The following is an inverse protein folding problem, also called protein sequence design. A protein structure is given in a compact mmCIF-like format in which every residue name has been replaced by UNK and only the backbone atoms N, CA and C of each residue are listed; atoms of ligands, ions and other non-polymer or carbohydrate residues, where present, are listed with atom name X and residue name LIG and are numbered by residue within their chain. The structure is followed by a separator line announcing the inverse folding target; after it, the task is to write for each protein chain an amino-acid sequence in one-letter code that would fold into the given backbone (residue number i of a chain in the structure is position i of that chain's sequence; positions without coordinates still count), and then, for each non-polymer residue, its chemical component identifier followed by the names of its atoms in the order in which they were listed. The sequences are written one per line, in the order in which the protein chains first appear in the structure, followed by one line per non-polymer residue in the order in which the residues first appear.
data_IF_857850560985
#
_entry.id   IF_857850560985
#
_cell.length_a   1.000
_cell.length_b   1.000
_cell.length_c   1.000
_cell.angle_alpha   90.00
_cell.angle_beta   90.00
_cell.angle_gamma   90.00
#
_symmetry.space_group_name_H-M   'P 1'
#
loop_
_entity.id
_entity.type
_entity.pdbx_description
1 polymer ?
#
# COMPACT_ATOMS: atom_id res chain seq x y z
N UNK A 1 15.12 -12.01 -4.68
CA UNK A 1 14.65 -10.61 -3.88
C UNK A 1 13.50 -10.18 -4.25
N UNK A 2 13.05 -10.00 -5.71
CA UNK A 2 11.59 -9.20 -5.75
C UNK A 2 10.46 -9.90 -5.00
N UNK A 3 10.47 -11.59 -4.96
CA UNK A 3 9.57 -12.26 -3.97
C UNK A 3 9.79 -11.96 -2.65
N UNK A 4 10.99 -11.77 -2.23
CA UNK A 4 11.26 -11.60 -0.34
C UNK A 4 10.28 -10.09 -0.50
N UNK A 5 11.13 -9.39 -1.16
CA UNK A 5 10.15 -8.09 -0.78
C UNK A 5 8.71 -7.68 -0.62
N UNK A 6 8.43 -8.94 -1.64
CA UNK A 6 6.69 -9.05 -1.88
C UNK A 6 6.42 -9.20 -0.58
N UNK A 7 6.54 -10.57 -0.39
CA UNK A 7 6.37 -11.20 1.48
C UNK A 7 6.75 -10.26 2.38
N UNK A 8 7.85 -9.43 2.39
CA UNK A 8 8.03 -8.36 3.61
C UNK A 8 6.64 -7.14 3.63
N UNK A 9 6.62 -6.56 2.01
CA UNK A 9 5.42 -6.08 2.32
C UNK A 9 4.40 -5.91 2.63
N UNK A 10 3.96 -7.12 2.30
CA UNK A 10 2.48 -7.80 3.13
C UNK A 10 3.04 -7.91 4.53
N UNK A 11 4.08 -8.58 5.24
CA UNK A 11 3.83 -8.53 6.45
C UNK A 11 4.27 -7.04 6.92
N UNK A 12 4.33 -5.98 6.50
CA UNK A 12 4.57 -5.07 6.71
C UNK A 12 3.17 -3.82 6.85
N UNK A 13 2.43 -4.38 5.44
CA UNK A 13 1.12 -3.99 5.44
C UNK A 13 0.31 -4.53 7.11
N UNK A 14 0.03 -5.45 7.32
CA UNK A 14 -0.40 -6.10 8.56
C UNK A 14 0.12 -5.21 9.70
N UNK A 15 1.58 -5.43 10.28
CA UNK A 15 1.94 -4.77 11.24
C UNK A 15 1.38 -3.26 11.26
N UNK A 16 1.42 -2.61 9.85
CA UNK A 16 0.56 -0.99 9.89
C UNK A 16 -0.68 -1.42 10.61
N UNK A 17 -1.77 -1.94 9.79
CA UNK A 17 -3.15 -2.59 10.11
C UNK A 17 -3.53 -2.51 11.85
N UNK A 18 -2.37 -3.48 12.18
CA UNK A 18 -1.98 -3.53 13.57
C UNK A 18 -2.32 -2.62 14.77
N UNK A 19 -1.32 -1.57 14.27
CA UNK A 19 -0.85 -0.09 14.69
C UNK A 19 -2.16 0.87 14.50
N UNK A 20 -2.82 0.92 13.24
CA UNK A 20 -3.93 1.36 13.27
C UNK A 20 -5.11 1.00 13.63
N UNK A 21 -5.31 -0.23 14.26
CA UNK A 21 -6.44 -0.53 15.40
C UNK A 21 -6.10 0.06 16.20
N UNK A 22 -4.52 0.11 17.02
CA UNK A 22 -4.71 0.88 18.63
C UNK A 22 -4.81 2.10 18.53
N UNK A 23 -4.63 3.22 17.12
CA UNK A 23 -4.96 4.37 17.17
C UNK A 23 -6.50 4.82 16.52
N UNK A 24 -7.24 4.02 15.99
CA UNK A 24 -8.73 3.94 15.27
C UNK A 24 -8.97 2.46 15.30
N UNK A 25 -9.59 2.35 16.38
CA UNK A 25 -10.47 0.37 15.94
C UNK A 25 -11.15 0.45 15.23
N UNK A 26 -12.24 1.46 15.12
CA UNK A 26 -13.01 1.53 13.89
C UNK A 26 -12.95 1.27 12.36
N UNK A 27 -11.31 1.81 12.35
CA UNK A 27 -11.03 1.95 10.91
C UNK A 27 -10.88 1.07 9.72
N UNK A 28 -11.00 -0.42 10.44
CA UNK A 28 -10.61 -1.77 9.47
C UNK A 28 -12.08 -2.46 9.36
N UNK A 29 -13.20 -1.88 10.33
CA UNK A 29 -14.15 -1.77 9.74
C UNK A 29 -15.34 -1.06 8.97
N UNK A 30 -15.11 0.03 8.89
CA UNK A 30 -15.55 1.64 8.32
C UNK A 30 -15.26 1.74 6.79
N UNK A 31 -13.90 1.22 6.45
CA UNK A 31 -12.88 1.87 5.34
C UNK A 31 -12.69 0.32 4.54
N UNK A 32 -12.82 0.44 3.81
CA UNK A 32 -12.41 -0.68 2.70
C UNK A 32 -10.73 -1.02 2.70
N UNK A 33 -10.33 -2.07 2.80
CA UNK A 33 -9.23 -2.33 3.23
C UNK A 33 -8.39 -2.26 2.01
N UNK A 34 -8.90 -2.03 0.74
CA UNK A 34 -8.11 -1.71 -0.56
C UNK A 34 -8.06 -0.04 -0.88
N UNK A 35 -8.51 0.81 0.15
CA UNK A 35 -8.63 1.69 0.07
C UNK A 35 -7.59 2.94 1.35
N UNK A 36 -7.39 1.85 2.33
CA UNK A 36 -6.42 2.07 3.78
C UNK A 36 -4.90 2.22 2.92
N UNK A 37 -4.55 1.66 2.01
CA UNK A 37 -3.50 1.58 1.35
C UNK A 37 -3.19 2.92 0.40
N UNK A 38 -4.21 2.88 0.11
CA UNK A 38 -3.97 4.09 -1.07
C UNK A 38 -3.59 5.67 -0.62
N UNK A 39 -2.77 6.12 -1.58
CA UNK A 39 -1.95 7.14 -1.28
C UNK A 39 -2.31 8.62 -0.35
N UNK A 40 -3.91 8.51 -0.81
CA UNK A 40 -4.64 9.59 -0.06
C UNK A 40 -4.72 9.70 1.44
N UNK A 41 -4.99 7.92 1.80
CA UNK A 41 -5.63 7.97 3.05
C UNK A 41 -4.21 8.06 3.92
N UNK A 42 -3.05 6.94 3.59
CA UNK A 42 -1.60 7.02 3.84
C UNK A 42 -1.23 9.06 4.27
N UNK A 43 -1.38 9.36 3.38
CA UNK A 43 -0.78 10.95 3.51
C UNK A 43 -2.40 11.20 4.68
N UNK A 44 -3.03 11.10 4.66
CA UNK A 44 -3.95 11.68 5.85
C UNK A 44 -3.65 11.01 6.87
N UNK A 45 -2.70 9.80 7.18
CA UNK A 45 -2.63 9.48 8.23
C UNK A 45 -1.51 9.98 8.72
N UNK A 46 -0.48 10.67 7.57
CA UNK A 46 0.59 11.21 7.78
C UNK A 46 0.71 12.83 8.55
N UNK A 47 -0.68 12.89 7.94
CA UNK A 47 -1.16 14.63 8.53
C UNK A 47 -1.68 14.43 10.12
N UNK A 48 -0.96 15.03 10.97
CA UNK A 48 -0.80 14.82 12.11
C UNK A 48 -1.82 15.43 12.76
N UNK A 49 -3.44 14.78 12.03
CA UNK A 49 -4.77 15.02 12.86
C UNK A 49 -5.30 13.99 13.65
N UNK A 50 -5.65 14.55 15.10
CA UNK A 50 -6.09 13.65 16.07
C UNK A 50 -7.48 12.82 15.35
N UNK A 51 -8.13 12.24 15.96
CA UNK A 51 -8.99 11.60 15.85
C UNK A 51 -10.37 12.40 15.96
N UNK A 52 -10.14 13.74 17.21
CA UNK A 52 -11.52 14.42 17.24
C UNK A 52 -11.06 15.83 16.02
N UNK A 53 -10.24 15.95 15.43
CA UNK A 53 -9.95 16.64 14.21
C UNK A 53 -10.42 16.30 13.15
N UNK A 54 -10.48 14.91 12.89
CA UNK A 54 -10.92 14.07 11.73
C UNK A 54 -12.21 14.13 11.88
N UNK A 55 -13.26 13.69 13.18
CA UNK A 55 -14.19 13.53 13.38
C UNK A 55 -15.17 14.48 13.36
N UNK A 56 -14.48 15.94 13.85
CA UNK A 56 -14.87 17.24 13.36
C UNK A 56 -14.81 18.55 12.50
N UNK A 57 -13.74 17.88 11.12
CA UNK A 57 -13.87 18.73 10.15
C UNK A 57 -15.12 18.52 8.91
N UNK A 58 -15.77 19.49 8.38
CA UNK A 58 -16.22 19.01 7.35
C UNK A 58 -16.33 18.27 6.11
N UNK A 59 -17.14 17.62 6.24
CA UNK A 59 -17.34 16.66 5.32
C UNK A 59 -16.95 16.75 4.28
N UNK A 60 -17.38 17.81 3.46
CA UNK A 60 -16.64 18.38 2.20
C UNK A 60 -15.30 18.67 1.46
N UNK A 61 -14.67 19.61 3.18
CA UNK A 61 -13.23 19.77 3.37
C UNK A 61 -12.53 18.10 2.99
N UNK A 62 -12.91 17.11 4.20
CA UNK A 62 -12.52 15.97 3.97
C UNK A 62 -12.27 15.55 2.32
N UNK A 63 -13.17 15.36 2.05
CA UNK A 63 -13.62 14.68 0.62
C UNK A 63 -12.95 15.53 -0.64
N UNK A 64 -12.74 16.73 -0.41
CA UNK A 64 -11.65 17.38 -1.80
C UNK A 64 -10.31 16.84 -1.09
N UNK A 65 -9.78 17.08 0.35
CA UNK A 65 -8.18 16.53 0.76
C UNK A 65 -8.04 15.33 -0.41
N UNK A 66 -9.49 14.32 0.03
CA UNK A 66 -9.07 12.86 -0.22
C UNK A 66 -8.86 13.19 -1.72
N UNK A 67 -9.91 13.73 -2.56
CA UNK A 67 -9.84 13.65 -3.56
C UNK A 67 -8.44 14.26 -4.35
N UNK A 68 -7.98 15.63 -4.22
CA UNK A 68 -6.63 16.13 -4.38
C UNK A 68 -5.72 14.74 -4.11
N UNK A 69 -5.62 14.59 -3.12
CA UNK A 69 -4.28 13.43 -2.73
C UNK A 69 -4.11 12.17 -3.55
N UNK A 70 -5.78 11.80 -4.00
CA UNK A 70 -5.74 10.50 -4.62
C UNK A 70 -5.83 10.65 -6.12
N UNK A 71 -5.62 12.20 -6.80
CA UNK A 71 -5.67 12.04 -8.26
C UNK A 71 -7.09 11.67 -8.67
N UNK A 72 -8.25 12.46 -8.19
CA UNK A 72 -9.68 11.72 -8.28
C UNK A 72 -9.94 10.10 -8.66
N UNK A 73 -8.98 9.27 -7.99
CA UNK A 73 -9.15 7.70 -8.08
C UNK A 73 -10.24 7.23 -6.87
N UNK A 74 -10.83 7.70 -6.21
CA UNK A 74 -11.88 7.19 -5.45
C UNK A 74 -13.13 7.86 -6.17
N UNK A 75 -13.93 6.77 -6.52
CA UNK A 75 -15.21 6.47 -6.92
C UNK A 75 -16.08 7.35 -6.89
N UNK A 76 -16.13 7.71 -5.29
CA UNK A 76 -16.99 8.39 -4.56
C UNK A 76 -16.32 8.92 -2.97
N UNK A 77 -15.94 9.86 -3.24
CA UNK A 77 -14.68 10.75 -2.30
C UNK A 77 -15.43 11.03 -1.15
N UNK A 78 -17.11 11.74 -1.10
CA UNK A 78 -17.78 11.70 -0.16
C UNK A 78 -18.22 10.57 0.67
N UNK A 79 -18.22 9.41 0.26
CA UNK A 79 -18.84 8.37 0.97
C UNK A 79 -17.55 7.62 1.75
N UNK A 80 -16.26 7.64 1.61
CA UNK A 80 -15.04 7.51 1.93
C UNK A 80 -14.83 8.43 3.02
N UNK A 81 -14.97 9.79 2.62
CA UNK A 81 -14.60 10.20 3.91
C UNK A 81 -15.70 10.52 5.05
N UNK A 82 -16.79 10.70 4.69
CA UNK A 82 -18.16 9.75 5.74
C UNK A 82 -17.53 8.69 6.65
N UNK A 83 -17.58 7.29 5.71
CA UNK A 83 -16.64 5.99 6.44
C UNK A 83 -15.78 6.59 7.42
N UNK A 84 -14.27 7.39 6.92
CA UNK A 84 -13.32 8.23 7.82
C UNK A 84 -14.22 8.61 8.85
N UNK A 85 -14.70 9.53 8.89
CA UNK A 85 -15.39 10.47 10.07
C UNK A 85 -15.81 9.14 11.14
N UNK A 86 -17.08 8.23 10.06
CA UNK A 86 -17.69 7.43 11.25
C UNK A 86 -16.65 6.51 11.97
N UNK A 87 -15.47 5.81 11.23
CA UNK A 87 -14.17 5.26 12.14
C UNK A 87 -13.25 6.34 13.19
N UNK A 88 -13.48 7.62 13.06
CA UNK A 88 -12.62 8.45 13.88
C UNK A 88 -14.06 8.94 15.67
N UNK A 89 -14.65 8.77 15.27
CA UNK A 89 -16.34 9.40 15.96
C UNK A 89 -16.48 7.75 16.51
N UNK A 90 -16.37 6.95 16.02
CA UNK A 90 -16.58 5.66 16.90
C UNK A 90 -15.69 4.60 17.91
N UNK A 91 -14.26 5.04 17.29
CA UNK A 91 -12.98 4.68 18.48
C UNK A 91 -12.36 5.62 19.62
N UNK A 92 -12.47 4.53 20.11
CA UNK A 92 -12.07 5.57 21.44
C UNK A 92 -10.47 6.03 22.09
N UNK A 93 -10.73 7.04 22.60
CA UNK A 93 -9.59 8.04 22.72
C UNK A 93 -8.48 7.49 23.36
N UNK A 94 -7.48 8.08 22.91
CA UNK A 94 -6.06 7.43 23.89
C UNK A 94 -5.46 8.85 24.66
N UNK A 95 -4.82 8.43 25.37
CA UNK A 95 -3.98 9.11 26.68
C UNK A 95 -3.11 9.61 25.70
N UNK A 96 -2.63 11.11 25.64
CA UNK A 96 -1.69 11.75 24.62
C UNK A 96 -0.45 11.00 24.32
N UNK A 97 0.24 10.75 25.44
CA UNK A 97 1.49 9.88 25.38
C UNK A 97 1.41 8.54 24.24
N UNK A 98 0.55 7.79 24.35
CA UNK A 98 0.14 6.89 23.59
C UNK A 98 0.02 6.73 22.33
N UNK A 99 -0.93 8.10 22.06
CA UNK A 99 -1.31 8.59 20.61
C UNK A 99 0.28 9.29 20.22
N UNK A 100 0.87 9.96 20.82
CA UNK A 100 2.13 10.28 19.83
C UNK A 100 2.78 9.20 19.52
N UNK A 101 3.30 8.24 20.40
CA UNK A 101 3.89 6.63 20.10
C UNK A 101 3.00 5.95 19.18
N UNK A 102 2.19 6.24 18.68
CA UNK A 102 0.96 5.48 18.16
C UNK A 102 1.70 6.45 16.67
N UNK A 103 1.37 7.03 16.65
CA UNK A 103 2.10 8.48 15.47
C UNK A 103 3.71 7.98 14.81
N UNK A 104 4.40 7.86 15.77
CA UNK A 104 5.40 7.77 15.82
C UNK A 104 5.69 6.06 14.65
N UNK A 105 5.18 5.23 14.99
CA UNK A 105 4.89 3.89 14.74
C UNK A 105 4.30 4.06 13.23
N UNK A 106 2.97 4.74 13.31
CA UNK A 106 2.32 4.08 11.95
C UNK A 106 3.43 5.30 10.51
N UNK A 107 3.81 6.34 11.30
CA UNK A 107 4.75 6.95 10.45
C UNK A 107 5.26 6.03 9.87
N UNK A 108 6.75 5.65 10.42
CA UNK A 108 7.65 4.96 10.29
C UNK A 108 6.96 3.45 9.75
N UNK A 109 5.74 2.80 9.60
CA UNK A 109 5.07 1.86 9.00
C UNK A 109 5.01 2.20 7.32
N UNK A 110 4.18 3.22 7.56
CA UNK A 110 3.55 4.25 6.28
C UNK A 110 4.92 4.10 5.35
N UNK A 111 6.42 4.81 6.11
CA UNK A 111 7.40 5.43 5.11
C UNK A 111 8.03 3.73 5.13
N UNK A 112 7.94 2.67 5.26
CA UNK A 112 8.74 1.08 4.86
C UNK A 112 7.81 0.99 4.18
N UNK A 113 5.99 0.55 4.58
CA UNK A 113 5.88 0.69 3.05
C UNK A 113 5.58 1.46 1.74
N UNK A 114 6.07 2.55 1.48
CA UNK A 114 5.95 3.35 0.45
C UNK A 114 7.55 3.16 -0.18
N UNK A 115 8.58 2.67 0.78
CA UNK A 115 9.93 2.37 0.26
C UNK A 115 10.06 0.78 -0.01
N UNK A 116 9.32 0.33 0.65
CA UNK A 116 9.28 -1.38 0.12
C UNK A 116 8.86 -1.35 -1.39
N UNK A 117 7.65 -0.78 -1.89
CA UNK A 117 6.59 -0.40 -3.12
C UNK A 117 7.10 -0.04 -3.76
N UNK A 118 8.09 0.97 -3.73
CA UNK A 118 9.41 1.97 -4.29
C UNK A 118 10.23 1.00 -5.19
N UNK A 119 11.00 0.44 -3.88
CA UNK A 119 11.93 -1.03 -4.32
C UNK A 119 11.33 -2.58 -5.31
N UNK A 120 10.17 -2.55 -5.13
CA UNK A 120 9.50 -3.83 -5.78
C UNK A 120 9.39 -2.85 -7.24
N UNK A 121 9.06 -2.11 -7.54
CA UNK A 121 8.70 -0.87 -8.79
C UNK A 121 10.05 -0.65 -9.82
N UNK A 122 11.11 -0.69 -8.96
CA UNK A 122 12.52 -0.22 -9.43
C UNK A 122 12.88 -2.08 -9.95
N UNK A 123 12.99 -2.75 -9.05
CA UNK A 123 12.86 -4.40 -9.83
C UNK A 123 12.11 -4.96 -10.86
N UNK A 124 10.90 -4.76 -10.87
CA UNK A 124 10.04 -4.82 -11.89
C UNK A 124 10.50 -4.50 -13.26
N UNK A 125 10.72 -2.88 -13.32
CA UNK A 125 11.67 -2.52 -14.57
C UNK A 125 13.26 -3.34 -15.03
N UNK A 126 13.57 -3.44 -13.70
CA UNK A 126 15.08 -4.22 -14.05
C UNK A 126 14.66 -5.45 -14.87
N UNK A 127 13.78 -6.10 -14.26
CA UNK A 127 13.39 -7.50 -14.56
C UNK A 127 12.60 -7.08 -16.28
N UNK A 128 12.11 -6.27 -16.74
CA UNK A 128 11.88 -6.07 -17.81
C UNK A 128 12.61 -5.44 -18.62
N UNK A 129 13.46 -4.92 -18.55
CA UNK A 129 14.82 -4.41 -19.33
C UNK A 129 15.70 -5.83 -19.76
N UNK A 130 15.84 -6.47 -19.01
CA UNK A 130 16.68 -8.19 -18.93
C UNK A 130 16.39 -8.74 -19.78
N UNK A 131 14.89 -8.95 -19.52
CA UNK A 131 13.85 -9.77 -20.71
C UNK A 131 13.71 -9.37 -22.22
N UNK A 132 13.71 -8.13 -21.87
CA UNK A 132 13.65 -7.19 -23.51
C UNK A 132 15.07 -7.64 -24.14
N UNK A 133 16.17 -8.23 -23.73
CA UNK A 133 17.47 -8.82 -24.34
C UNK A 133 17.43 -10.07 -24.46
N UNK A 134 16.68 -11.09 -24.16
CA UNK A 134 16.24 -12.40 -23.98
C UNK A 134 15.14 -12.88 -24.98
N UNK A 135 15.40 -13.21 -26.10
CA UNK A 135 14.17 -13.97 -27.05
C UNK A 135 13.26 -14.75 -26.30
N UNK A 136 12.35 -14.98 -26.56
CA UNK A 136 11.33 -15.26 -25.91
C UNK A 136 9.84 -15.84 -26.69
N UNK A 137 8.68 -16.47 -26.02
CA UNK A 137 7.35 -16.30 -26.68
C UNK A 137 6.53 -16.40 -26.27
N UNK A 138 6.97 -16.68 -24.52
CA UNK A 138 6.28 -16.30 -23.09
C UNK A 138 5.24 -14.74 -23.34
N UNK A 139 6.07 -13.67 -23.69
CA UNK A 139 5.71 -12.75 -23.47
C UNK A 139 4.60 -12.57 -24.88
N UNK A 140 4.25 -13.20 -25.73
CA UNK A 140 3.33 -12.91 -26.44
C UNK A 140 1.76 -13.94 -26.01
N UNK A 141 1.57 -14.35 -24.94
CA UNK A 141 0.33 -15.11 -24.18
C UNK A 141 0.38 -13.79 -23.42
N UNK A 142 -1.34 -13.27 -23.81
CA UNK A 142 -1.69 -12.84 -23.04
C UNK A 142 -2.32 -13.16 -21.38
N UNK A 143 -2.07 -12.43 -19.99
CA UNK A 143 -2.07 -12.40 -18.91
C UNK A 143 -0.89 -13.32 -18.50
N UNK A 144 0.20 -13.30 -19.41
CA UNK A 144 1.74 -13.75 -18.57
C UNK A 144 2.31 -11.95 -18.31
N UNK A 145 2.49 -11.89 -17.35
CA UNK A 145 3.43 -10.66 -17.08
C UNK A 145 4.85 -10.88 -17.25
N UNK A 146 5.70 -9.51 -17.53
CA UNK A 146 6.99 -9.74 -17.63
C UNK A 146 7.70 -10.90 -16.11
N UNK A 147 7.09 -10.14 -15.27
CA UNK A 147 7.87 -11.05 -13.67
C UNK A 147 7.56 -12.46 -14.06
N UNK A 148 6.62 -12.98 -14.25
CA UNK A 148 5.79 -13.98 -14.07
C UNK A 148 6.97 -14.79 -15.49
N UNK A 149 6.84 -14.29 -16.48
CA UNK A 149 7.89 -14.93 -17.56
C UNK A 149 9.32 -15.08 -17.14
N UNK A 150 9.61 -13.66 -16.61
CA UNK A 150 11.63 -14.45 -15.88
C UNK A 150 11.49 -15.55 -14.69
N UNK A 151 10.19 -15.25 -14.27
CA UNK A 151 10.02 -16.87 -13.15
C UNK A 151 9.84 -17.92 -13.71
N UNK A 152 9.42 -18.22 -14.74
CA UNK A 152 9.03 -19.12 -15.83
C UNK A 152 10.67 -19.58 -16.57
N UNK A 153 11.75 -18.30 -17.10
CA UNK A 153 12.57 -18.67 -17.55
C UNK A 153 13.99 -19.18 -16.11
N UNK A 154 13.88 -18.68 -15.18
CA UNK A 154 14.75 -18.83 -14.85
C UNK A 154 15.04 -19.92 -13.79
N UNK A 155 13.48 -20.58 -13.50
CA UNK A 155 13.06 -21.86 -13.40
C UNK A 155 13.60 -23.31 -14.39
N UNK A 156 13.42 -22.50 -15.53
CA UNK A 156 13.96 -23.68 -16.69
C UNK A 156 15.69 -23.42 -16.91
N UNK A 157 16.02 -22.86 -16.75
CA UNK A 157 17.74 -22.41 -16.85
C UNK A 157 18.07 -23.14 -15.71
N UNK A 158 17.69 -23.22 -14.37
CA UNK A 158 18.62 -23.47 -13.27
C UNK A 158 18.47 -25.41 -13.45
N UNK A 159 17.64 -25.66 -14.31
CA UNK A 159 17.82 -27.83 -14.49
C UNK A 159 18.28 -27.89 -15.73
N UNK A 160 19.59 -27.19 -15.85
CA UNK A 160 20.63 -28.05 -17.29
C UNK A 160 20.32 -27.68 -18.18
N UNK A 161 20.45 -26.79 -18.45
CA UNK A 161 20.31 -26.00 -20.21
C UNK A 161 21.76 -25.83 -20.35
N UNK A 162 22.78 -27.21 -20.93
CA UNK A 162 24.07 -26.71 -21.51
C UNK A 162 24.18 -27.05 -22.64
N UNK A 163 24.12 -25.26 -23.07
CA UNK A 163 24.12 -25.80 -25.00
C UNK A 163 25.24 -26.90 -25.38
N UNK A 164 24.55 -27.99 -26.12
CA UNK A 164 25.01 -28.39 -26.56
C UNK A 164 26.30 -27.92 -27.41
N UNK A 165 27.48 -28.34 -27.06
CA UNK A 165 28.73 -28.21 -28.55
C UNK A 165 28.06 -28.34 -30.30
#
# INVERSE_FOLDING_TARGET
MRYHLVKTLVREKQIFLQHLSYKCSSFTIEVEASSVYGAAILDLLLEKLTLEEIGSMELEQLADFLREKSRNRFSDPEYVAKSIQKAARSSYRLAKCVEDSSDLLLGTSIQSICSIKAQIKQLDKAIQKLLDGIPNTLQTIPGIDPVFCAGILAEIKNQGFQPNE
#
